data_IF_767393161183
#
_entry.id   IF_767393161183
#
_cell.length_a   1.000
_cell.length_b   1.000
_cell.length_c   1.000
_cell.angle_alpha   90.00
_cell.angle_beta   90.00
_cell.angle_gamma   90.00
#
_symmetry.space_group_name_H-M   'P 1'
#
loop_
_entity.id
_entity.type
_entity.pdbx_description
1 polymer ?
#
# COMPACT_ATOMS: atom_id res chain seq x y z
N UNK A 1 -83.85 81.98 -4.66
CA UNK A 1 -82.29 81.50 -5.02
C UNK A 1 -81.76 81.32 -3.36
N UNK A 2 -82.30 81.36 -1.94
CA UNK A 2 -81.76 81.09 -1.05
C UNK A 2 -81.39 79.38 -0.93
N UNK A 3 -82.19 78.21 -1.23
CA UNK A 3 -82.23 76.73 -1.43
C UNK A 3 -80.85 76.26 -2.45
N UNK A 4 -80.72 76.96 -3.94
CA UNK A 4 -79.72 76.84 -4.47
C UNK A 4 -78.09 77.03 -3.98
N UNK A 5 -78.54 78.40 -3.37
CA UNK A 5 -76.81 79.25 -2.30
C UNK A 5 -76.59 78.02 -1.23
N UNK A 6 -77.74 77.44 -0.23
CA UNK A 6 -76.99 76.67 0.63
C UNK A 6 -76.74 75.35 -0.21
N UNK A 7 -77.60 74.98 -0.95
CA UNK A 7 -76.69 73.54 -1.84
C UNK A 7 -75.54 73.87 -1.66
N UNK A 8 -75.68 74.85 -2.87
CA UNK A 8 -74.26 74.83 -3.12
C UNK A 8 -73.17 75.43 -2.26
N UNK A 9 -73.13 76.24 -0.96
CA UNK A 9 -72.46 76.32 -0.14
C UNK A 9 -71.92 74.99 0.74
N UNK A 10 -73.21 74.05 1.12
CA UNK A 10 -73.40 72.64 1.63
C UNK A 10 -72.39 71.94 0.97
N UNK A 11 -72.53 71.51 -0.68
CA UNK A 11 -71.88 71.02 -2.02
C UNK A 11 -69.78 71.35 -1.70
N UNK A 12 -69.61 72.60 -1.40
CA UNK A 12 -68.77 73.32 -1.49
C UNK A 12 -67.90 72.71 -0.69
N UNK A 13 -68.51 73.24 0.82
CA UNK A 13 -68.36 72.76 2.08
C UNK A 13 -67.88 71.44 2.01
N UNK A 14 -68.59 70.44 1.92
CA UNK A 14 -68.35 68.93 1.88
C UNK A 14 -67.60 68.40 0.68
N UNK A 15 -67.11 68.94 -0.22
CA UNK A 15 -65.83 69.30 -1.15
C UNK A 15 -64.78 69.26 -0.90
N UNK A 16 -64.60 70.72 -0.25
CA UNK A 16 -63.83 70.96 0.59
C UNK A 16 -63.08 69.87 1.77
N UNK A 17 -64.25 69.65 2.44
CA UNK A 17 -63.91 68.76 3.63
C UNK A 17 -63.10 67.39 2.96
N UNK A 18 -63.85 66.54 1.78
CA UNK A 18 -63.43 65.55 1.38
C UNK A 18 -61.83 65.84 0.72
N UNK A 19 -61.53 67.16 -0.29
CA UNK A 19 -60.11 67.18 -0.43
C UNK A 19 -59.19 67.55 0.18
N UNK A 20 -59.62 67.86 1.61
CA UNK A 20 -59.04 67.68 2.63
C UNK A 20 -58.53 66.25 3.59
N UNK A 21 -59.80 65.42 3.63
CA UNK A 21 -59.04 64.05 4.08
C UNK A 21 -58.45 63.30 2.61
N UNK A 22 -58.59 64.23 1.60
CA UNK A 22 -57.98 62.78 0.35
C UNK A 22 -56.54 63.62 0.76
N UNK A 23 -56.43 64.73 0.65
CA UNK A 23 -54.92 65.20 0.53
C UNK A 23 -54.31 64.79 2.00
N UNK A 24 -55.02 64.58 3.20
CA UNK A 24 -54.21 64.18 4.28
C UNK A 24 -53.69 62.59 3.94
N UNK A 25 -54.77 61.97 3.43
CA UNK A 25 -54.61 60.28 3.28
C UNK A 25 -53.25 60.17 2.31
N UNK A 26 -53.27 61.13 1.26
CA UNK A 26 -52.27 61.09 0.21
C UNK A 26 -50.76 60.98 1.30
N UNK A 27 -50.86 62.24 1.55
CA UNK A 27 -49.46 62.82 2.63
C UNK A 27 -49.14 61.80 3.89
N UNK A 28 -50.50 60.75 4.14
CA UNK A 28 -49.96 59.61 5.31
C UNK A 28 -49.49 58.53 4.23
N UNK A 29 -49.95 58.27 3.01
CA UNK A 29 -49.53 57.61 2.04
C UNK A 29 -48.06 57.46 1.75
N UNK A 30 -47.59 58.60 1.27
CA UNK A 30 -46.43 59.73 0.99
C UNK A 30 -45.68 58.99 2.72
N UNK A 31 -45.45 59.56 4.01
CA UNK A 31 -45.20 59.07 4.53
C UNK A 31 -45.02 57.69 5.22
N UNK A 32 -46.20 56.98 4.79
CA UNK A 32 -45.91 55.34 4.96
C UNK A 32 -45.29 54.68 3.84
N UNK A 33 -44.95 55.52 2.45
CA UNK A 33 -43.98 55.07 2.09
C UNK A 33 -42.44 55.57 2.23
N UNK A 34 -42.31 56.50 2.45
CA UNK A 34 -40.81 56.62 2.93
C UNK A 34 -40.30 56.23 3.73
N UNK A 35 -41.56 55.66 4.63
CA UNK A 35 -40.87 54.80 6.05
C UNK A 35 -40.79 53.70 5.73
N UNK A 36 -41.41 52.84 4.83
CA UNK A 36 -41.63 51.65 4.12
C UNK A 36 -39.89 52.08 3.49
N UNK A 37 -39.41 52.36 2.38
CA UNK A 37 -38.15 52.81 1.57
C UNK A 37 -36.82 53.10 2.82
N UNK A 38 -36.96 53.76 3.66
CA UNK A 38 -36.22 53.41 4.79
C UNK A 38 -35.99 52.22 5.43
N UNK A 39 -36.87 51.78 5.61
CA UNK A 39 -36.48 50.20 6.33
C UNK A 39 -36.21 49.05 5.32
N UNK A 40 -36.37 49.52 3.51
CA UNK A 40 -35.87 48.44 2.90
C UNK A 40 -34.27 49.27 2.77
N UNK A 41 -33.96 50.32 2.80
CA UNK A 41 -33.00 50.96 2.72
C UNK A 41 -31.62 50.35 3.83
N UNK A 42 -32.27 50.64 5.04
CA UNK A 42 -31.78 49.79 6.53
C UNK A 42 -31.75 48.19 6.32
N UNK A 43 -32.59 47.44 5.84
CA UNK A 43 -32.01 46.32 5.30
C UNK A 43 -31.63 45.80 4.47
N UNK A 44 -31.12 46.60 3.42
CA UNK A 44 -30.18 46.32 2.43
C UNK A 44 -29.05 46.68 3.19
N UNK A 45 -28.84 47.78 3.70
CA UNK A 45 -27.39 47.71 4.04
C UNK A 45 -26.59 46.40 5.54
N UNK A 46 -28.06 46.50 5.57
CA UNK A 46 -27.73 45.34 7.19
C UNK A 46 -27.11 43.86 6.23
N UNK A 47 -27.90 43.31 5.49
CA UNK A 47 -27.38 42.50 4.16
C UNK A 47 -26.35 42.41 3.65
N UNK A 48 -26.36 43.24 2.83
CA UNK A 48 -24.82 43.68 2.48
C UNK A 48 -23.58 43.68 3.45
N UNK A 49 -23.99 44.71 5.11
CA UNK A 49 -22.93 44.28 5.73
C UNK A 49 -22.41 42.81 5.92
N UNK A 50 -23.85 41.97 6.45
CA UNK A 50 -23.60 40.78 6.80
C UNK A 50 -23.02 39.40 5.74
N UNK A 51 -23.14 39.74 4.03
CA UNK A 51 -22.61 39.81 2.79
C UNK A 51 -20.56 39.89 3.18
N UNK A 52 -20.43 41.08 3.51
CA UNK A 52 -19.10 41.39 3.53
C UNK A 52 -18.41 40.32 5.00
N UNK A 53 -19.34 40.47 5.86
CA UNK A 53 -18.46 39.82 6.81
C UNK A 53 -18.53 38.05 6.74
N UNK A 54 -19.70 37.39 5.75
CA UNK A 54 -19.25 36.34 5.51
C UNK A 54 -18.44 35.79 4.48
N UNK A 55 -18.47 36.87 3.84
CA UNK A 55 -16.94 36.65 2.66
C UNK A 55 -16.14 36.92 2.92
N UNK A 56 -15.23 37.50 3.81
CA UNK A 56 -14.66 37.81 4.92
C UNK A 56 -14.04 36.41 5.74
N UNK A 57 -14.47 36.20 6.36
CA UNK A 57 -14.64 34.66 7.19
C UNK A 57 -14.16 33.79 6.22
N UNK A 58 -15.33 33.41 5.40
CA UNK A 58 -14.68 32.63 4.15
C UNK A 58 -13.21 32.73 3.81
N UNK A 59 -13.34 33.76 3.07
CA UNK A 59 -11.57 33.93 2.51
C UNK A 59 -10.57 33.70 3.81
N UNK A 60 -10.37 33.71 4.93
CA UNK A 60 -9.92 33.35 5.97
C UNK A 60 -9.80 32.00 5.85
N UNK A 61 -10.50 31.06 6.21
CA UNK A 61 -10.73 30.03 6.27
C UNK A 61 -9.82 29.55 5.36
N UNK A 62 -10.52 29.98 3.85
CA UNK A 62 -10.04 29.23 2.72
C UNK A 62 -8.31 29.69 2.62
N UNK A 63 -8.18 30.78 2.93
CA UNK A 63 -6.14 31.21 2.84
C UNK A 63 -5.64 29.92 3.95
N UNK A 64 -6.48 30.00 5.10
CA UNK A 64 -5.51 29.04 6.10
C UNK A 64 -5.78 27.70 5.65
N UNK A 65 -6.66 26.88 4.93
CA UNK A 65 -6.78 25.81 4.60
C UNK A 65 -5.67 25.56 3.22
N UNK A 66 -5.46 26.48 2.45
CA UNK A 66 -4.47 26.61 1.27
C UNK A 66 -3.14 26.60 1.84
N UNK A 67 -2.97 27.93 3.10
CA UNK A 67 -1.65 27.87 3.39
C UNK A 67 -1.39 26.04 4.05
N UNK A 68 -2.14 24.93 4.62
CA UNK A 68 -2.09 24.02 5.28
C UNK A 68 -1.99 23.12 3.91
N UNK A 69 -2.32 23.08 3.13
CA UNK A 69 -2.27 22.35 2.12
C UNK A 69 -0.89 22.11 1.27
N UNK A 70 -1.22 23.36 0.82
CA UNK A 70 0.71 24.07 0.24
C UNK A 70 2.19 23.33 1.25
N UNK A 71 1.95 23.64 2.58
CA UNK A 71 2.63 23.26 3.79
C UNK A 71 3.07 21.36 3.51
N UNK A 72 1.49 20.95 3.54
CA UNK A 72 1.73 19.34 3.24
C UNK A 72 2.54 19.31 2.10
N UNK A 73 2.06 19.56 0.83
CA UNK A 73 2.61 19.36 -0.46
C UNK A 73 3.87 19.61 -0.22
N UNK A 74 4.65 20.36 0.24
CA UNK A 74 5.83 20.92 0.36
C UNK A 74 6.31 20.02 1.22
N UNK A 75 6.23 19.49 2.09
CA UNK A 75 6.49 18.25 2.85
C UNK A 75 7.02 17.17 1.82
N UNK A 76 5.58 16.94 1.40
CA UNK A 76 5.78 15.58 -0.14
C UNK A 76 7.11 15.57 -1.07
N UNK A 77 6.89 16.91 -1.64
CA UNK A 77 7.94 17.60 -2.17
C UNK A 77 9.29 17.32 -1.66
N UNK A 78 10.01 17.17 -0.22
CA UNK A 78 10.59 17.45 -0.08
C UNK A 78 11.15 15.81 0.01
N UNK A 79 10.45 15.07 0.56
CA UNK A 79 10.21 13.82 0.34
C UNK A 79 10.75 12.96 -0.48
N UNK A 80 10.04 13.62 -1.85
CA UNK A 80 10.55 12.67 -3.09
C UNK A 80 11.69 12.38 -3.09
N UNK A 81 12.85 13.26 -3.05
CA UNK A 81 14.27 13.18 -3.56
C UNK A 81 14.98 12.06 -2.65
N UNK A 82 13.72 11.92 -1.32
CA UNK A 82 14.66 10.67 0.07
C UNK A 82 14.37 9.43 -0.91
N UNK A 83 13.03 9.37 -1.33
CA UNK A 83 12.54 8.35 -1.95
C UNK A 83 13.19 7.71 -2.90
N UNK A 84 13.64 9.15 -4.15
CA UNK A 84 14.36 8.60 -5.33
C UNK A 84 15.83 7.99 -4.61
N UNK A 85 16.35 8.51 -3.92
CA UNK A 85 17.52 7.96 -3.08
C UNK A 85 17.60 6.34 -2.42
N UNK A 86 16.05 6.39 -1.71
CA UNK A 86 15.78 4.82 -1.63
C UNK A 86 15.80 4.14 -2.72
N UNK A 87 15.15 4.85 -3.71
CA UNK A 87 15.11 3.67 -4.89
C UNK A 87 16.29 3.19 -5.77
N UNK A 88 17.33 4.22 -5.53
CA UNK A 88 18.91 4.13 -6.63
C UNK A 88 19.81 3.03 -5.01
N UNK A 89 19.45 3.23 -3.49
CA UNK A 89 20.20 2.50 -3.07
C UNK A 89 19.83 1.18 -3.13
N UNK A 90 18.46 0.53 -3.41
CA UNK A 90 18.18 -0.61 -3.52
C UNK A 90 18.67 -1.33 -4.62
N UNK A 91 18.86 -0.80 -5.68
CA UNK A 91 19.21 -1.27 -6.93
C UNK A 91 21.14 -1.51 -6.55
N UNK A 92 21.51 -0.62 -5.44
CA UNK A 92 23.08 -1.61 -4.95
C UNK A 92 22.51 -2.63 -4.19
N UNK A 93 21.81 -2.89 -3.25
CA UNK A 93 21.51 -3.90 -2.54
C UNK A 93 21.43 -4.85 -3.45
N UNK A 94 21.11 -4.86 -4.63
CA UNK A 94 19.95 -6.13 -5.85
C UNK A 94 21.33 -6.77 -6.64
N UNK A 95 22.56 -5.44 -6.78
CA UNK A 95 23.82 -5.49 -7.76
C UNK A 95 24.67 -6.47 -6.93
N UNK A 96 24.56 -6.02 -5.72
CA UNK A 96 25.45 -6.67 -4.44
C UNK A 96 24.89 -8.60 -4.17
N UNK A 97 23.91 -8.00 -3.77
CA UNK A 97 23.50 -9.66 -3.94
C UNK A 97 23.15 -10.37 -4.93
N UNK A 98 22.89 -10.05 -6.45
CA UNK A 98 23.32 -10.49 -7.82
C UNK A 98 24.72 -11.31 -7.42
N UNK A 99 25.63 -10.64 -7.21
CA UNK A 99 26.78 -10.84 -7.09
C UNK A 99 27.45 -12.16 -5.99
N UNK A 100 26.83 -12.72 -4.80
CA UNK A 100 26.91 -13.19 -4.16
C UNK A 100 26.18 -14.73 -4.85
N UNK A 101 24.94 -14.35 -5.58
CA UNK A 101 24.09 -15.44 -6.16
C UNK A 101 25.02 -16.14 -7.01
N UNK A 102 25.88 -15.40 -8.07
CA UNK A 102 26.51 -15.39 -9.53
C UNK A 102 27.53 -16.36 -8.60
N UNK A 103 28.41 -16.05 -7.34
CA UNK A 103 29.76 -16.56 -6.84
C UNK A 103 29.25 -18.20 -6.82
N UNK A 104 27.81 -18.15 -5.62
CA UNK A 104 27.54 -18.91 -5.28
C UNK A 104 26.85 -20.06 -6.39
N UNK A 105 26.31 -19.50 -7.34
CA UNK A 105 26.25 -20.66 -8.78
C UNK A 105 27.82 -21.07 -9.22
N UNK A 106 28.83 -20.35 -9.35
CA UNK A 106 29.99 -20.78 -9.52
C UNK A 106 30.36 -21.77 -8.87
N UNK A 107 30.52 -21.53 -7.44
CA UNK A 107 30.49 -22.64 -6.60
C UNK A 107 29.81 -24.50 -6.55
N UNK A 108 28.71 -24.22 -6.97
CA UNK A 108 28.19 -25.04 -7.09
C UNK A 108 28.36 -25.98 -8.62
N UNK A 109 28.77 -25.03 -9.15
CA UNK A 109 29.41 -25.60 -10.83
C UNK A 109 31.10 -26.50 -10.20
N UNK A 110 31.74 -25.96 -10.02
CA UNK A 110 32.77 -26.14 -9.65
C UNK A 110 32.76 -27.94 -8.73
N UNK A 111 31.57 -27.57 -7.53
CA UNK A 111 31.22 -28.92 -6.77
C UNK A 111 30.82 -29.98 -7.78
N UNK A 112 29.68 -29.91 -8.63
CA UNK A 112 29.38 -30.92 -10.12
C UNK A 112 30.72 -31.40 -10.76
N UNK A 113 31.60 -30.25 -11.02
CA UNK A 113 32.92 -30.89 -11.73
C UNK A 113 33.82 -31.84 -10.80
N UNK A 114 33.82 -31.25 -9.94
CA UNK A 114 34.75 -32.16 -8.62
C UNK A 114 33.83 -33.77 -8.34
N UNK A 115 32.58 -33.76 -8.51
CA UNK A 115 32.21 -34.63 -8.03
C UNK A 115 32.06 -35.64 -9.40
N UNK A 116 31.99 -35.27 -10.51
CA UNK A 116 32.49 -35.88 -11.98
C UNK A 116 33.46 -36.44 -11.94
N UNK A 117 34.88 -35.91 -11.78
CA UNK A 117 36.02 -36.48 -11.65
C UNK A 117 35.96 -37.29 -10.59
N UNK A 118 35.40 -37.45 -9.77
CA UNK A 118 36.20 -38.60 -8.41
C UNK A 118 34.99 -39.85 -8.94
N UNK A 119 34.02 -39.69 -9.46
CA UNK A 119 32.97 -40.66 -10.07
C UNK A 119 34.27 -41.25 -11.30
N UNK A 120 34.69 -40.27 -12.19
CA UNK A 120 35.74 -41.05 -13.12
C UNK A 120 36.47 -41.80 -12.63
N UNK A 121 37.20 -41.33 -11.68
CA UNK A 121 38.42 -41.91 -10.86
C UNK A 121 38.17 -42.97 -10.44
N UNK A 122 36.53 -43.39 -9.88
CA UNK A 122 36.30 -44.37 -9.14
C UNK A 122 35.83 -45.79 -10.48
N UNK A 123 35.57 -45.05 -11.70
CA UNK A 123 35.51 -46.01 -12.57
C UNK A 123 36.93 -46.45 -13.20
N UNK A 124 38.18 -45.84 -13.57
CA UNK A 124 39.52 -46.02 -13.86
C UNK A 124 39.65 -47.29 -12.31
N UNK A 125 39.78 -47.12 -11.36
CA UNK A 125 39.93 -48.09 -10.33
C UNK A 125 39.33 -49.13 -10.57
N UNK A 126 37.70 -49.25 -10.80
CA UNK A 126 37.52 -50.50 -11.07
C UNK A 126 37.86 -51.38 -12.25
N UNK A 127 38.30 -50.18 -13.37
CA UNK A 127 38.73 -51.08 -14.80
C UNK A 127 40.85 -51.54 -14.55
N UNK A 128 41.14 -50.52 -13.29
CA UNK A 128 42.21 -50.94 -13.27
C UNK A 128 42.35 -51.84 -12.21
N UNK A 129 40.98 -52.53 -11.49
CA UNK A 129 41.02 -54.02 -10.85
C UNK A 129 41.07 -54.98 -11.56
N UNK A 130 39.85 -54.86 -12.85
CA UNK A 130 39.86 -55.93 -13.26
C UNK A 130 41.26 -56.31 -13.99
N UNK A 131 41.69 -55.20 -15.00
CA UNK A 131 42.77 -55.70 -15.54
C UNK A 131 43.41 -56.07 -15.00
N UNK A 132 43.82 -55.64 -13.57
CA UNK A 132 44.87 -56.61 -12.63
C UNK A 132 44.59 -58.08 -12.70
N UNK A 133 43.21 -58.51 -12.17
CA UNK A 133 42.22 -59.65 -12.27
C UNK A 133 42.88 -60.74 -13.57
N UNK A 134 42.56 -60.16 -14.47
CA UNK A 134 42.53 -60.76 -16.04
C UNK A 134 44.10 -60.43 -16.33
N UNK A 135 45.03 -60.08 -16.04
CA UNK A 135 46.34 -60.30 -15.69
C UNK A 135 47.13 -61.48 -15.05
N UNK A 136 46.22 -61.59 -13.80
CA UNK A 136 46.36 -62.73 -12.72
C UNK A 136 45.72 -64.15 -12.80
N UNK A 137 44.38 -63.79 -13.62
CA UNK A 137 43.70 -65.12 -14.09
C UNK A 137 44.68 -66.20 -14.64
N UNK A 138 45.23 -67.28 -13.87
CA UNK A 138 45.63 -68.25 -13.89
C UNK A 138 46.33 -69.10 -15.30
N UNK A 139 45.76 -69.09 -16.67
CA UNK A 139 45.64 -69.67 -17.69
C UNK A 139 47.63 -69.57 -18.20
N UNK A 140 48.15 -68.43 -18.18
CA UNK A 140 49.67 -67.97 -18.25
C UNK A 140 50.34 -68.40 -17.30
N UNK A 141 50.47 -67.85 -16.27
CA UNK A 141 51.29 -68.44 -15.07
C UNK A 141 51.40 -70.24 -15.04
N UNK A 142 49.76 -70.89 -14.78
CA UNK A 142 50.05 -71.94 -15.37
C UNK A 142 50.39 -72.99 -16.22
N UNK A 143 50.35 -71.86 -17.56
CA UNK A 143 50.82 -72.33 -19.31
C UNK A 143 52.11 -72.51 -19.07
N UNK A 144 52.43 -71.78 -18.49
CA UNK A 144 54.75 -71.43 -17.86
C UNK A 144 54.96 -71.89 -16.85
N UNK A 145 54.15 -72.51 -16.09
CA UNK A 145 54.55 -73.35 -15.14
C UNK A 145 54.69 -75.08 -15.61
N UNK A 146 53.88 -75.16 -16.43
CA UNK A 146 53.31 -76.31 -16.95
C UNK A 146 54.56 -77.02 -18.32
N UNK A 147 54.50 -75.75 -19.11
CA UNK A 147 55.86 -76.26 -20.14
C UNK A 147 57.34 -75.63 -19.59
N UNK A 148 57.48 -75.40 -18.28
CA UNK A 148 58.65 -75.49 -17.73
C UNK A 148 58.94 -76.66 -17.17
N UNK A 149 58.02 -76.98 -16.39
CA UNK A 149 58.35 -78.55 -15.79
C UNK A 149 58.18 -79.85 -16.71
N UNK A 150 57.02 -79.83 -17.64
CA UNK A 150 57.18 -80.96 -18.98
C UNK A 150 57.69 -80.27 -20.05
N UNK A 151 58.89 -80.43 -20.20
CA UNK A 151 59.55 -79.95 -21.73
C UNK A 151 59.05 -80.89 -22.61
N UNK A 152 58.71 -80.46 -23.76
CA UNK A 152 57.83 -81.43 -25.11
C UNK A 152 58.95 -82.58 -25.05
N UNK A 153 58.89 -83.76 -25.24
CA UNK A 153 59.89 -84.56 -25.63
C UNK A 153 59.73 -84.92 -27.06
N UNK A 154 59.45 -83.90 -28.07
CA UNK A 154 59.51 -83.92 -29.41
C UNK A 154 59.75 -82.53 -29.96
N UNK A 155 61.08 -82.65 -30.19
CA UNK A 155 61.06 -81.27 -31.38
C UNK A 155 60.85 -81.36 -32.53
N UNK A 156 60.32 -80.70 -33.29
CA UNK A 156 60.28 -80.71 -34.90
C UNK A 156 59.88 -79.36 -35.28
N UNK A 157 60.52 -78.35 -36.29
CA UNK A 157 60.34 -77.19 -36.85
C UNK A 157 59.07 -76.83 -36.92
N UNK A 158 57.88 -77.46 -36.94
CA UNK A 158 56.54 -77.15 -36.67
C UNK A 158 56.21 -76.88 -35.06
N UNK A 159 56.30 -77.76 -34.36
CA UNK A 159 56.21 -77.58 -32.95
C UNK A 159 57.00 -76.20 -32.11
N UNK A 160 58.09 -76.13 -32.52
CA UNK A 160 58.99 -74.88 -32.53
C UNK A 160 58.67 -73.76 -32.53
N UNK A 161 58.09 -73.54 -34.32
CA UNK A 161 57.10 -72.27 -34.57
C UNK A 161 56.12 -72.36 -34.24
N UNK A 162 55.13 -73.18 -33.74
CA UNK A 162 54.34 -72.58 -32.71
C UNK A 162 54.18 -72.25 -31.34
N UNK A 163 55.12 -72.93 -30.76
CA UNK A 163 55.67 -72.41 -29.39
C UNK A 163 56.19 -71.10 -29.47
N UNK A 164 56.77 -70.40 -30.49
CA UNK A 164 57.17 -69.17 -30.26
C UNK A 164 56.41 -67.81 -30.92
N UNK A 165 55.32 -68.71 -31.82
CA UNK A 165 54.15 -67.80 -32.26
C UNK A 165 53.21 -67.77 -30.74
N UNK A 166 53.12 -68.70 -30.07
CA UNK A 166 52.25 -68.93 -28.89
C UNK A 166 53.10 -68.11 -27.48
N UNK A 167 54.49 -67.98 -27.77
CA UNK A 167 55.29 -67.26 -26.85
C UNK A 167 55.26 -65.85 -26.67
N UNK A 168 55.33 -65.31 -28.22
CA UNK A 168 55.40 -64.25 -29.42
C UNK A 168 53.73 -63.35 -28.66
N UNK A 169 52.98 -63.95 -28.93
CA UNK A 169 51.62 -63.81 -28.46
C UNK A 169 51.16 -63.45 -27.35
N UNK A 170 51.93 -64.33 -26.94
CA UNK A 170 51.61 -64.03 -25.19
C UNK A 170 52.51 -62.70 -24.42
N UNK A 171 53.30 -62.71 -24.95
CA UNK A 171 54.96 -61.52 -24.84
C UNK A 171 53.64 -60.46 -25.24
N UNK A 172 53.30 -60.22 -26.26
CA UNK A 172 52.53 -58.87 -27.00
C UNK A 172 51.21 -58.79 -26.41
N UNK A 173 50.57 -59.60 -25.91
CA UNK A 173 49.52 -59.79 -24.95
C UNK A 173 49.54 -58.86 -23.70
N UNK A 174 51.03 -59.53 -22.70
CA UNK A 174 51.40 -58.96 -21.76
C UNK A 174 51.99 -57.79 -21.94
N UNK A 175 52.82 -57.02 -22.80
CA UNK A 175 53.54 -56.08 -22.81
C UNK A 175 51.59 -54.65 -23.33
N UNK A 176 51.10 -55.13 -23.63
CA UNK A 176 49.49 -54.64 -23.98
C UNK A 176 48.54 -54.03 -22.83
N UNK A 177 48.23 -55.48 -21.74
CA UNK A 177 47.96 -55.22 -20.46
C UNK A 177 48.74 -53.99 -19.88
N UNK A 178 50.11 -54.28 -20.41
CA UNK A 178 51.24 -53.45 -18.97
C UNK A 178 51.00 -52.25 -19.58
N UNK A 179 51.12 -51.79 -20.73
CA UNK A 179 50.63 -50.31 -21.52
C UNK A 179 49.27 -49.80 -20.96
N UNK A 180 48.59 -50.41 -20.96
CA UNK A 180 47.26 -50.25 -20.77
C UNK A 180 47.01 -49.45 -19.17
N UNK A 181 47.34 -50.54 -18.28
CA UNK A 181 47.52 -50.25 -16.85
C UNK A 181 48.82 -48.64 -16.44
N UNK A 182 49.83 -48.78 -17.52
CA UNK A 182 50.07 -47.59 -17.25
C UNK A 182 49.18 -46.32 -17.63
N UNK A 183 48.33 -46.55 -18.70
CA UNK A 183 47.77 -45.02 -19.51
C UNK A 183 46.91 -45.36 -18.22
N UNK A 184 46.10 -46.09 -17.62
CA UNK A 184 44.88 -45.75 -16.86
C UNK A 184 45.38 -45.12 -15.31
N UNK A 185 46.46 -45.79 -15.16
CA UNK A 185 47.28 -45.01 -13.61
C UNK A 185 47.34 -43.19 -13.94
N UNK A 186 47.94 -43.34 -15.18
CA UNK A 186 48.88 -41.88 -15.57
C UNK A 186 47.17 -40.95 -16.01
N UNK A 187 46.34 -41.35 -16.59
CA UNK A 187 45.21 -40.98 -16.72
C UNK A 187 44.32 -40.35 -15.11
N UNK A 188 44.47 -41.53 -14.22
CA UNK A 188 44.00 -40.83 -12.85
C UNK A 188 44.55 -40.31 -12.05
N UNK A 189 46.35 -40.26 -12.08
CA UNK A 189 47.47 -39.32 -11.15
C UNK A 189 46.88 -37.97 -12.19
N UNK A 190 46.26 -37.79 -13.67
CA UNK A 190 45.95 -36.52 -14.21
C UNK A 190 44.61 -35.67 -13.66
N UNK A 191 43.63 -36.91 -13.59
CA UNK A 191 42.34 -36.19 -12.89
C UNK A 191 42.77 -36.27 -11.53
N UNK A 192 43.48 -36.72 -10.55
CA UNK A 192 43.50 -36.29 -9.01
C UNK A 192 44.30 -34.61 -9.23
N UNK A 193 45.44 -34.08 -10.53
CA UNK A 193 45.47 -32.90 -10.01
C UNK A 193 44.94 -31.93 -10.76
N UNK A 194 44.05 -32.00 -11.94
CA UNK A 194 42.72 -31.42 -12.40
C UNK A 194 42.14 -31.43 -10.57
N UNK A 195 41.26 -32.37 -10.33
CA UNK A 195 40.81 -32.20 -9.24
C UNK A 195 41.22 -31.13 -7.82
N UNK A 196 42.28 -31.57 -7.88
CA UNK A 196 43.33 -30.27 -6.77
C UNK A 196 42.98 -29.21 -7.21
N UNK A 197 43.57 -28.82 -8.57
CA UNK A 197 43.62 -27.57 -9.14
C UNK A 197 41.47 -26.84 -8.99
N UNK A 198 40.74 -28.22 -9.33
CA UNK A 198 39.27 -27.49 -9.33
C UNK A 198 38.58 -27.09 -7.58
N UNK A 199 39.24 -27.64 -6.40
CA UNK A 199 39.41 -27.42 -5.35
C UNK A 199 39.80 -26.34 -4.84
N UNK A 200 41.22 -26.13 -5.33
CA UNK A 200 41.94 -24.68 -4.76
C UNK A 200 41.29 -23.57 -5.67
N UNK A 201 40.81 -23.44 -7.03
CA UNK A 201 39.84 -22.67 -7.24
C UNK A 201 38.56 -22.14 -6.52
N UNK A 202 38.08 -23.61 -6.27
CA UNK A 202 36.05 -23.38 -5.50
C UNK A 202 36.77 -22.50 -4.15
N UNK A 203 38.06 -22.93 -3.07
CA UNK A 203 38.19 -22.33 -1.99
C UNK A 203 38.53 -21.12 -2.23
N UNK A 204 39.11 -20.30 -3.47
CA UNK A 204 39.33 -19.26 -3.86
C UNK A 204 37.83 -18.39 -3.82
N UNK A 205 36.74 -19.10 -4.52
CA UNK A 205 35.52 -18.64 -5.04
C UNK A 205 34.59 -18.64 -3.64
N UNK A 206 34.89 -19.37 -2.47
CA UNK A 206 34.78 -19.39 -0.98
C UNK A 206 34.96 -17.71 -0.63
N UNK A 207 36.21 -17.56 -0.72
CA UNK A 207 36.47 -16.35 0.24
C UNK A 207 36.15 -15.26 -0.63
N UNK A 208 36.07 -15.27 -1.98
CA UNK A 208 35.59 -14.36 -2.42
C UNK A 208 34.24 -13.68 -2.42
N UNK A 209 33.23 -14.95 -1.97
CA UNK A 209 31.87 -15.22 -1.47
C UNK A 209 31.80 -14.27 -0.29
N UNK A 210 32.72 -14.57 0.59
CA UNK A 210 32.63 -13.89 1.74
C UNK A 210 32.87 -13.27 1.94
N UNK A 211 33.62 -12.01 0.83
CA UNK A 211 33.95 -10.50 1.09
C UNK A 211 32.68 -9.75 0.48
N UNK A 212 32.11 -10.61 -0.94
CA UNK A 212 31.24 -10.16 -1.28
C UNK A 212 29.93 -9.80 -0.27
N UNK A 213 29.34 -11.19 0.27
CA UNK A 213 28.59 -10.83 1.47
C UNK A 213 28.77 -10.19 2.58
N UNK A 214 29.89 -9.97 2.97
CA UNK A 214 29.82 -9.00 3.43
C UNK A 214 30.04 -7.57 3.47
N UNK A 215 29.98 -6.64 2.15
CA UNK A 215 29.77 -5.54 1.63
C UNK A 215 28.19 -5.42 1.06
N UNK A 216 27.92 -6.69 1.29
CA UNK A 216 26.10 -6.91 0.63
C UNK A 216 25.28 -6.68 2.33
N UNK A 217 25.75 -7.38 2.99
CA UNK A 217 25.29 -6.96 4.91
C UNK A 217 25.23 -5.95 5.33
N UNK A 218 26.37 -4.91 4.92
CA UNK A 218 26.32 -3.92 5.15
C UNK A 218 25.65 -3.04 4.49
N UNK A 219 25.14 -3.02 3.19
CA UNK A 219 24.29 -2.62 2.48
C UNK A 219 22.83 -2.83 2.54
N UNK A 220 22.20 -4.07 3.20
CA UNK A 220 21.06 -4.43 4.02
C UNK A 220 20.74 -3.44 5.00
N UNK A 221 22.31 -3.63 6.02
CA UNK A 221 21.89 -2.46 7.49
C UNK A 221 21.58 -1.30 6.77
N UNK A 222 22.39 -0.59 5.80
CA UNK A 222 22.32 0.78 5.20
C UNK A 222 20.99 0.92 4.79
N UNK A 223 20.16 0.11 3.73
CA UNK A 223 19.07 0.21 2.92
C UNK A 223 17.27 0.10 4.67
N UNK A 224 17.88 -1.00 5.11
CA UNK A 224 17.02 -0.65 6.49
C UNK A 224 17.45 0.06 7.37
N UNK A 225 18.06 0.86 7.31
CA UNK A 225 18.00 2.21 8.29
C UNK A 225 17.22 3.38 7.46
N UNK A 226 17.83 3.37 6.11
CA UNK A 226 16.75 4.50 5.11
C UNK A 226 15.31 4.05 5.14
N UNK A 227 14.94 3.03 5.18
CA UNK A 227 13.80 2.42 5.86
C UNK A 227 12.77 3.35 6.31
N UNK A 228 13.60 2.57 7.81
CA UNK A 228 12.65 2.87 8.64
C UNK A 228 12.67 3.94 8.85
N UNK A 229 13.63 5.20 8.53
CA UNK A 229 13.82 7.02 8.76
C UNK A 229 12.71 7.16 7.61
N UNK A 230 12.58 6.93 6.55
CA UNK A 230 11.96 7.16 5.32
C UNK A 230 10.19 6.82 5.56
N UNK A 231 10.25 5.54 6.27
CA UNK A 231 8.84 5.19 6.57
C UNK A 231 8.19 6.25 7.99
N UNK A 232 8.79 6.62 8.70
CA UNK A 232 8.64 7.46 9.75
C UNK A 232 8.46 8.81 9.20
N UNK A 233 9.51 9.67 8.40
CA UNK A 233 9.05 10.79 7.82
C UNK A 233 7.50 10.58 7.06
N UNK A 234 7.33 9.43 6.30
CA UNK A 234 5.84 9.75 5.18
C UNK A 234 4.93 9.15 6.71
N UNK A 235 5.01 8.58 7.55
CA UNK A 235 3.99 8.71 8.78
C UNK A 235 4.03 10.58 9.61
N UNK A 236 4.88 10.88 9.84
CA UNK A 236 5.02 12.16 9.73
C UNK A 236 4.01 13.45 8.66
N UNK A 237 4.47 12.85 7.83
CA UNK A 237 3.38 13.62 6.92
C UNK A 237 1.98 13.16 6.66
N UNK A 238 1.89 11.96 6.59
CA UNK A 238 0.31 11.60 7.13
C UNK A 238 -0.41 12.43 8.50
N UNK A 239 0.30 12.19 9.50
CA UNK A 239 0.28 12.61 10.91
C UNK A 239 -0.48 14.01 10.65
N UNK A 240 0.47 14.75 9.65
CA UNK A 240 0.16 16.15 9.25
C UNK A 240 -1.28 16.66 9.00
N UNK A 241 -1.84 15.79 7.87
CA UNK A 241 -2.97 15.86 7.24
C UNK A 241 -4.41 15.46 8.63
N UNK A 242 -4.29 14.33 9.26
CA UNK A 242 -4.95 14.62 10.67
C UNK A 242 -4.99 15.10 11.87
N UNK A 243 -3.82 15.66 12.41
CA UNK A 243 -3.45 16.96 12.60
C UNK A 243 -4.41 18.21 12.84
N UNK A 244 -4.60 18.42 10.82
CA UNK A 244 -5.14 19.72 10.30
C UNK A 244 -6.29 19.94 11.21
N UNK A 245 -7.36 18.38 10.96
CA UNK A 245 -8.16 18.19 11.75
C UNK A 245 -8.56 18.12 12.93
N UNK A 246 -7.80 17.56 13.70
CA UNK A 246 -7.66 17.25 15.48
C UNK A 246 -7.97 18.59 16.18
N UNK A 247 -7.93 19.56 15.75
CA UNK A 247 -8.35 21.01 16.59
C UNK A 247 -9.03 21.83 16.21
N UNK A 248 -9.60 21.49 14.74
CA UNK A 248 -10.94 22.65 13.94
C UNK A 248 -12.09 22.57 14.93
N UNK A 249 -12.98 23.74 15.64
CA UNK A 249 -13.97 23.77 15.83
C UNK A 249 -14.61 23.46 14.71
N UNK A 250 -16.34 23.20 15.07
CA UNK A 250 -16.66 23.06 13.63
C UNK A 250 -18.16 24.14 14.10
N UNK A 251 -18.88 24.35 12.93
CA UNK A 251 -20.26 24.52 13.22
C UNK A 251 -20.91 23.88 13.67
N UNK A 252 -20.69 22.27 14.05
CA UNK A 252 -21.83 21.32 14.31
C UNK A 252 -21.30 21.39 15.94
N UNK A 253 -22.60 21.49 16.48
CA UNK A 253 -22.19 21.36 18.00
C UNK A 253 -21.67 19.63 18.51
N UNK A 254 -23.07 18.88 17.68
CA UNK A 254 -22.99 17.29 17.82
C UNK A 254 -21.45 17.23 17.16
N UNK A 255 -20.95 17.86 16.38
CA UNK A 255 -19.18 17.19 16.00
C UNK A 255 -18.73 17.61 16.96
N UNK A 256 -18.27 18.84 17.62
CA UNK A 256 -17.27 18.95 18.80
C UNK A 256 -17.05 18.53 19.82
N UNK A 257 -19.08 17.72 20.20
CA UNK A 257 -19.42 16.99 21.62
C UNK A 257 -18.36 15.85 21.12
N UNK A 258 -18.90 14.95 19.85
CA UNK A 258 -18.17 13.41 19.54
C UNK A 258 -16.99 13.62 19.76
N UNK A 259 -16.18 14.85 19.16
CA UNK A 259 -14.65 14.74 18.98
C UNK A 259 -14.54 15.14 20.32
N UNK A 260 -14.54 15.81 21.13
CA UNK A 260 -14.11 16.14 22.47
C UNK A 260 -13.53 15.31 23.18
N UNK A 261 -13.98 14.26 23.73
CA UNK A 261 -13.16 13.19 24.79
C UNK A 261 -11.95 12.10 23.63
N UNK A 262 -11.80 12.69 22.49
CA UNK A 262 -10.80 11.26 21.61
C UNK A 262 -9.19 12.10 21.82
N UNK A 263 -8.63 10.97 21.79
CA UNK A 263 -7.15 11.26 22.76
C UNK A 263 -6.53 11.89 21.48
N UNK A 264 -6.66 11.54 20.07
CA UNK A 264 -5.51 12.29 19.07
C UNK A 264 -6.72 13.60 18.60
N UNK A 265 -8.08 13.82 18.78
CA UNK A 265 -8.80 14.64 18.29
C UNK A 265 -9.26 14.52 16.77
N UNK A 266 -9.13 13.73 15.86
CA UNK A 266 -10.32 13.11 14.92
C UNK A 266 -8.93 12.49 13.86
N UNK A 267 -8.24 11.32 14.50
CA UNK A 267 -7.78 10.72 13.14
C UNK A 267 -8.88 9.92 12.31
N UNK A 268 -7.88 9.56 11.37
CA UNK A 268 -9.04 8.89 10.65
C UNK A 268 -9.87 7.80 10.94
N UNK A 269 -9.17 6.60 12.39
CA UNK A 269 -9.39 5.76 12.55
C UNK A 269 -10.37 6.19 13.79
N UNK A 270 -10.41 7.39 14.42
CA UNK A 270 -11.27 7.84 15.48
C UNK A 270 -12.63 8.12 15.04
N UNK A 271 -12.28 9.18 13.77
CA UNK A 271 -13.62 9.61 12.81
C UNK A 271 -14.76 8.48 12.52
N UNK A 272 -14.38 7.31 12.37
CA UNK A 272 -14.62 6.15 11.81
C UNK A 272 -15.27 5.55 12.89
N UNK A 273 -14.76 5.38 14.10
CA UNK A 273 -15.47 5.22 15.32
C UNK A 273 -16.48 5.98 15.71
N UNK A 274 -16.37 7.10 15.55
CA UNK A 274 -17.27 8.40 15.94
C UNK A 274 -18.83 7.67 15.28
N UNK A 275 -18.34 7.97 13.87
CA UNK A 275 -19.24 7.70 12.99
C UNK A 275 -20.21 6.40 13.29
N UNK A 276 -19.57 5.31 13.78
CA UNK A 276 -19.95 4.08 13.77
C UNK A 276 -20.96 4.43 15.29
N UNK A 277 -20.38 4.58 16.47
CA UNK A 277 -21.08 4.74 17.77
C UNK A 277 -21.98 5.59 18.13
N UNK A 278 -22.16 7.20 17.01
CA UNK A 278 -23.57 7.76 17.14
C UNK A 278 -24.30 7.49 16.56
N UNK A 279 -24.46 6.26 15.38
CA UNK A 279 -25.80 5.21 14.91
C UNK A 279 -26.67 5.18 15.57
N UNK A 280 -26.42 5.10 16.71
CA UNK A 280 -27.26 4.26 17.61
C UNK A 280 -28.58 6.13 18.40
N UNK A 281 -27.79 6.91 18.49
CA UNK A 281 -28.34 8.11 18.64
C UNK A 281 -29.23 9.05 17.63
N UNK A 282 -28.56 8.87 16.91
CA UNK A 282 -29.34 9.63 15.29
C UNK A 282 -30.56 8.43 14.96
N UNK A 283 -30.52 7.14 15.31
CA UNK A 283 -31.83 6.28 14.93
C UNK A 283 -32.66 6.31 15.91
N UNK A 284 -32.15 6.62 16.97
CA UNK A 284 -33.43 7.04 18.59
C UNK A 284 -34.16 8.49 17.94
N UNK A 285 -33.13 9.47 17.26
CA UNK A 285 -33.87 10.42 17.02
C UNK A 285 -34.29 10.80 15.74
N UNK A 286 -34.13 9.92 14.89
CA UNK A 286 -34.68 9.09 14.06
C UNK A 286 -36.33 8.99 14.11
N UNK A 287 -36.15 7.63 14.86
CA UNK A 287 -37.45 7.18 15.53
C UNK A 287 -38.65 7.86 16.04
N UNK A 288 -38.08 9.26 16.69
CA UNK A 288 -39.15 9.83 17.47
C UNK A 288 -39.26 11.17 16.81
N UNK A 289 -38.73 11.26 15.54
CA UNK A 289 -39.39 12.07 14.38
C UNK A 289 -40.69 11.66 13.99
N UNK A 290 -40.08 10.25 13.38
CA UNK A 290 -41.17 9.42 12.10
C UNK A 290 -42.02 9.09 13.29
N UNK A 291 -42.08 9.16 14.67
CA UNK A 291 -43.42 9.12 15.25
C UNK A 291 -44.47 10.66 15.25
N UNK A 292 -44.00 11.61 14.95
CA UNK A 292 -44.31 12.86 14.54
C UNK A 292 -44.31 13.76 13.41
N UNK A 293 -43.90 13.12 12.94
CA UNK A 293 -43.62 13.24 11.23
C UNK A 293 -44.48 13.95 10.40
N UNK A 294 -45.75 13.32 10.65
CA UNK A 294 -47.10 13.69 9.74
C UNK A 294 -48.22 14.99 10.32
N UNK A 295 -47.65 15.00 11.68
CA UNK A 295 -48.49 16.11 12.55
C UNK A 295 -47.80 17.53 12.32
N UNK A 296 -46.24 17.40 12.14
CA UNK A 296 -45.02 18.01 12.16
C UNK A 296 -45.48 18.59 10.55
N UNK A 297 -45.30 17.82 9.67
CA UNK A 297 -45.48 18.05 8.41
C UNK A 297 -46.86 18.46 8.01
N UNK A 298 -47.66 18.90 8.48
CA UNK A 298 -49.03 19.09 8.38
C UNK A 298 -49.31 20.39 8.97
N UNK A 299 -48.98 20.57 10.33
CA UNK A 299 -48.86 21.96 10.61
C UNK A 299 -47.86 23.25 10.22
N UNK A 300 -46.59 22.24 9.94
CA UNK A 300 -46.00 23.47 8.92
C UNK A 300 -46.62 23.81 7.50
N UNK A 301 -46.90 22.81 6.95
CA UNK A 301 -48.09 23.42 5.68
C UNK A 301 -48.84 24.15 5.76
N UNK A 302 -49.77 24.22 6.92
CA UNK A 302 -50.79 25.14 6.84
C UNK A 302 -50.33 26.41 7.38
N UNK A 303 -49.32 26.39 8.24
CA UNK A 303 -48.81 27.56 8.52
C UNK A 303 -48.25 28.34 7.64
N UNK A 304 -47.20 27.42 6.64
CA UNK A 304 -46.52 27.84 5.43
C UNK A 304 -47.85 28.94 4.51
N UNK A 305 -48.63 27.94 4.13
CA UNK A 305 -50.18 28.54 3.79
C UNK A 305 -50.77 29.57 4.00
N UNK A 306 -50.67 29.94 5.01
CA UNK A 306 -51.49 31.09 5.48
C UNK A 306 -51.21 32.11 5.75
N UNK A 307 -49.35 32.24 5.53
CA UNK A 307 -48.35 33.03 5.50
C UNK A 307 -48.28 33.94 4.15
N UNK A 308 -48.45 32.78 3.09
CA UNK A 308 -48.43 33.02 1.91
C UNK A 308 -49.60 33.86 1.33
N UNK A 309 -50.89 33.10 1.87
CA UNK A 309 -52.12 33.91 1.15
C UNK A 309 -52.88 34.88 2.41
N UNK A 310 -51.75 35.29 3.49
CA UNK A 310 -52.89 36.09 4.45
C UNK A 310 -53.73 35.51 5.23
N UNK A 311 -54.58 34.29 4.45
CA UNK A 311 -55.68 33.94 5.17
C UNK A 311 -55.71 32.79 6.28
N UNK A 312 -55.95 33.68 7.56
CA UNK A 312 -55.10 32.50 8.77
C UNK A 312 -56.70 32.06 9.23
N UNK A 313 -57.05 30.36 9.47
CA UNK A 313 -57.50 29.67 9.74
C UNK A 313 -58.31 30.03 11.46
N UNK A 314 -58.82 30.07 11.53
CA UNK A 314 -59.58 30.45 13.04
C UNK A 314 -59.02 29.70 14.24
N UNK A 315 -58.27 28.33 13.84
CA UNK A 315 -57.55 27.98 15.42
C UNK A 315 -55.61 27.81 14.34
N UNK A 316 -55.60 28.89 14.00
CA UNK A 316 -54.46 29.29 13.86
C UNK A 316 -53.35 29.27 15.03
N UNK A 317 -53.52 29.51 16.38
CA UNK A 317 -52.26 29.89 17.26
C UNK A 317 -52.87 28.45 18.12
N UNK A 318 -53.36 27.44 17.75
CA UNK A 318 -53.10 26.09 18.35
C UNK A 318 -52.29 25.57 17.60
N UNK A 319 -52.80 25.66 16.32
CA UNK A 319 -51.89 24.70 15.29
C UNK A 319 -50.08 25.53 15.30
N UNK A 320 -50.18 26.80 15.53
CA UNK A 320 -49.07 27.21 15.83
C UNK A 320 -48.37 26.74 16.98
N UNK A 321 -48.91 26.60 18.31
CA UNK A 321 -48.61 26.17 19.50
C UNK A 321 -48.05 25.16 19.00
N UNK A 322 -49.07 23.91 18.56
CA UNK A 322 -48.52 22.49 18.36
C UNK A 322 -47.45 22.39 17.51
N UNK A 323 -47.02 23.24 16.19
CA UNK A 323 -46.08 22.74 15.59
C UNK A 323 -44.76 23.88 16.62
N UNK A 324 -44.71 24.92 17.03
CA UNK A 324 -43.72 24.89 18.02
C UNK A 324 -43.08 24.01 19.26
N UNK A 325 -44.19 23.18 19.99
CA UNK A 325 -43.80 22.23 20.79
C UNK A 325 -43.04 21.23 19.85
N UNK A 326 -42.84 20.63 18.09
CA UNK A 326 -42.24 18.90 17.81
C UNK A 326 -41.58 19.97 17.52
N UNK A 327 -41.35 21.56 16.81
CA UNK A 327 -39.96 21.93 15.97
C UNK A 327 -38.88 21.65 16.82
N UNK A 328 -38.31 21.50 18.40
CA UNK A 328 -37.03 21.33 18.54
C UNK A 328 -36.91 19.82 18.13
N UNK A 329 -37.89 18.76 18.19
CA UNK A 329 -37.60 17.32 18.06
C UNK A 329 -37.06 17.27 16.13
N UNK A 330 -37.54 18.13 15.30
CA UNK A 330 -37.38 17.93 14.30
C UNK A 330 -35.84 18.76 14.13
N UNK A 331 -35.79 19.69 14.94
CA UNK A 331 -34.47 20.50 14.43
C UNK A 331 -33.31 19.66 15.19
N UNK A 332 -33.50 18.94 16.00
CA UNK A 332 -32.75 17.82 16.99
C UNK A 332 -32.30 16.91 15.96
N UNK A 333 -33.06 16.09 15.70
CA UNK A 333 -32.63 15.24 14.69
C UNK A 333 -32.03 15.90 13.14
N UNK A 334 -32.24 16.89 12.57
CA UNK A 334 -31.86 17.60 11.93
C UNK A 334 -30.02 18.21 11.69
N UNK A 335 -30.15 18.62 13.15
CA UNK A 335 -28.59 18.74 13.60
C UNK A 335 -27.70 17.63 14.00
N UNK A 336 -28.37 16.63 14.26
CA UNK A 336 -27.48 15.00 14.25
C UNK A 336 -26.88 14.13 12.79
N UNK A 337 -28.29 14.75 11.95
CA UNK A 337 -28.05 14.14 10.94
C UNK A 337 -26.87 14.97 9.90
N UNK A 338 -27.07 16.32 10.13
CA UNK A 338 -25.40 17.04 9.62
C UNK A 338 -24.57 17.23 10.00
N UNK A 339 -24.41 16.81 10.74
CA UNK A 339 -22.85 16.49 12.22
C UNK A 339 -22.47 14.98 11.40
N UNK A 340 -23.27 14.01 11.09
CA UNK A 340 -22.50 12.74 10.92
C UNK A 340 -22.50 13.26 9.22
N UNK A 341 -23.36 13.64 8.50
CA UNK A 341 -22.65 14.10 7.18
C UNK A 341 -21.88 14.79 7.12
N UNK A 342 -21.32 15.43 8.31
CA UNK A 342 -20.38 16.90 8.01
C UNK A 342 -18.59 15.23 8.23
N UNK A 343 -19.29 14.75 9.31
CA UNK A 343 -17.87 13.32 9.54
C UNK A 343 -17.91 12.76 8.43
N UNK A 344 -18.63 11.99 7.51
CA UNK A 344 -18.66 11.43 6.47
C UNK A 344 -17.76 11.95 5.26
N UNK A 345 -17.91 13.89 5.30
CA UNK A 345 -17.00 14.12 4.34
C UNK A 345 -16.00 14.47 4.51
N UNK A 346 -15.83 14.65 6.35
CA UNK A 346 -14.41 14.62 6.71
C UNK A 346 -13.80 13.38 6.39
N UNK A 347 -14.28 12.58 7.16
CA UNK A 347 -13.57 10.97 6.44
C UNK A 347 -13.10 10.60 5.26
N UNK A 348 -13.77 10.87 4.33
CA UNK A 348 -13.60 10.58 2.93
C UNK A 348 -12.52 11.39 2.21
N UNK A 349 -12.33 12.96 2.77
CA UNK A 349 -11.64 13.56 2.12
C UNK A 349 -10.02 13.26 2.57
N UNK A 350 -10.04 13.15 4.62
CA UNK A 350 -8.80 12.60 4.75
C UNK A 350 -8.36 10.93 4.02
N UNK A 351 -9.33 10.45 4.29
CA UNK A 351 -8.98 9.04 3.31
C UNK A 351 -8.43 9.41 2.06
N UNK A 352 -8.39 10.14 0.95
CA UNK A 352 -8.69 10.58 0.05
C UNK A 352 -7.25 11.04 -0.36
N UNK A 353 -6.58 11.90 0.84
CA UNK A 353 -5.42 12.19 0.82
C UNK A 353 -4.28 11.50 1.59
N UNK A 354 -4.78 9.75 2.30
CA UNK A 354 -4.10 9.65 3.03
C UNK A 354 -3.58 8.24 1.92
N UNK A 355 -4.99 7.94 0.50
CA UNK A 355 -5.21 7.13 -0.45
C UNK A 355 -4.06 7.68 -1.38
N UNK A 356 -3.97 9.15 -1.42
CA UNK A 356 -2.77 9.33 -2.66
C UNK A 356 -1.28 9.22 -2.44
N UNK A 357 -1.22 9.65 -0.78
CA UNK A 357 0.10 9.51 0.39
C UNK A 357 0.85 8.04 -0.06
N UNK A 358 -0.44 7.18 0.27
CA UNK A 358 0.32 5.60 0.16
C UNK A 358 0.91 5.01 -1.15
N UNK A 359 1.26 5.77 -2.27
CA UNK A 359 2.33 5.48 -3.27
C UNK A 359 3.91 6.24 -3.12
N UNK A 360 3.82 7.25 -1.80
CA UNK A 360 5.05 7.45 -1.45
C UNK A 360 5.82 6.33 -0.16
N UNK A 361 5.20 5.85 -0.25
CA UNK A 361 5.64 4.57 1.16
C UNK A 361 6.78 3.57 0.31
N UNK A 362 7.90 3.51 1.34
CA UNK A 362 8.96 3.04 1.05
C UNK A 362 8.68 1.57 0.29
N UNK A 363 7.34 1.05 0.73
CA UNK A 363 7.33 -0.55 0.31
C UNK A 363 6.50 -0.56 -1.01
N UNK A 364 5.72 0.72 -1.63
CA UNK A 364 5.67 0.69 -2.63
C UNK A 364 7.17 0.33 -3.76
N UNK A 365 8.01 1.29 -3.64
CA UNK A 365 9.17 1.02 -4.05
C UNK A 365 9.52 -0.72 -4.06
N UNK A 366 9.75 -0.76 -3.04
CA UNK A 366 10.32 -2.62 -2.74
C UNK A 366 9.37 -3.23 -3.47
N UNK A 367 8.17 -3.17 -3.28
CA UNK A 367 7.26 -4.33 -4.44
C UNK A 367 7.04 -4.23 -5.24
N UNK A 368 7.46 -3.10 -6.41
CA UNK A 368 7.45 -2.50 -7.42
C UNK A 368 8.73 -3.28 -7.98
N UNK A 369 10.08 -2.94 -7.33
CA UNK A 369 10.77 -4.03 -7.72
C UNK A 369 11.03 -5.30 -7.44
N UNK A 370 10.62 -5.72 -6.29
CA UNK A 370 10.22 -7.04 -6.48
C UNK A 370 9.24 -7.80 -7.74
N UNK A 371 8.30 -7.10 -7.90
CA UNK A 371 7.76 -7.56 -9.08
C UNK A 371 8.20 -7.53 -10.55
N UNK A 372 9.63 -6.77 -10.85
CA UNK A 372 10.12 -7.05 -11.89
C UNK A 372 11.34 -7.83 -11.74
N UNK A 373 11.71 -8.16 -10.27
CA UNK A 373 13.03 -9.61 -9.96
C UNK A 373 12.15 -10.89 -10.08
N UNK A 374 10.87 -10.33 -9.97
CA UNK A 374 10.07 -11.71 -10.34
C UNK A 374 9.47 -12.24 -11.58
N UNK A 375 9.65 -11.39 -12.40
CA UNK A 375 9.35 -11.99 -13.78
C UNK A 375 10.03 -13.04 -14.73
N UNK A 376 11.35 -12.95 -14.10
CA UNK A 376 12.59 -14.36 -14.61
C UNK A 376 12.52 -14.98 -13.59
N UNK A 377 12.80 -15.27 -12.27
CA UNK A 377 13.26 -15.93 -11.31
C UNK A 377 12.33 -15.61 -10.18
N UNK A 378 12.32 -16.50 -9.17
CA UNK A 378 11.48 -16.71 -8.16
C UNK A 378 12.52 -15.71 -7.18
N UNK A 379 11.98 -13.84 -6.58
CA UNK A 379 13.60 -14.09 -5.57
C UNK A 379 13.07 -13.90 -4.41
N UNK A 380 13.95 -14.22 -3.83
CA UNK A 380 13.24 -14.13 -2.09
C UNK A 380 13.94 -12.25 -1.67
N UNK A 381 13.25 -11.73 -1.20
CA UNK A 381 13.28 -10.64 -0.83
C UNK A 381 14.36 -10.30 0.00
N UNK A 382 14.34 -11.23 1.55
CA UNK A 382 14.82 -11.25 2.26
C UNK A 382 16.35 -11.38 2.25
N UNK A 383 16.42 -12.15 1.04
CA UNK A 383 17.67 -12.19 0.90
C UNK A 383 18.50 -11.48 0.07
N UNK A 384 17.79 -10.09 -0.93
CA UNK A 384 18.04 -9.77 -1.66
C UNK A 384 17.98 -7.96 -1.19
N UNK A 385 16.86 -7.81 -0.25
CA UNK A 385 16.88 -6.67 0.62
C UNK A 385 17.39 -6.57 1.78
N UNK A 386 16.99 -7.55 2.86
CA UNK A 386 16.48 -7.67 4.66
C UNK A 386 15.49 -7.04 4.61
N UNK A 387 14.81 -6.83 3.65
CA UNK A 387 13.18 -6.23 4.24
C UNK A 387 12.54 -6.60 3.59
N UNK A 388 11.05 -7.27 4.58
CA UNK A 388 9.89 -7.76 3.71
C UNK A 388 9.00 -6.29 3.87
N UNK A 389 8.18 -6.63 2.45
CA UNK A 389 7.05 -5.25 2.81
C UNK A 389 5.81 -5.34 3.34
N UNK A 390 5.05 -4.63 4.10
CA UNK A 390 3.64 -5.20 4.43
C UNK A 390 2.72 -6.56 3.95
N UNK A 391 2.62 -6.38 2.40
CA UNK A 391 2.15 -7.27 1.62
C UNK A 391 2.90 -8.76 1.61
N UNK A 392 4.31 -9.27 1.55
CA UNK A 392 5.11 -9.59 2.21
C UNK A 392 5.15 -10.52 3.30
N UNK A 393 4.85 -9.69 4.21
CA UNK A 393 4.32 -9.67 5.59
C UNK A 393 3.24 -10.92 5.90
N UNK A 394 2.03 -10.00 5.15
CA UNK A 394 1.19 -10.23 5.30
C UNK A 394 1.00 -12.18 4.62
N UNK A 395 1.75 -12.14 3.34
CA UNK A 395 1.51 -13.45 2.56
C UNK A 395 1.86 -14.59 3.25
N UNK A 396 3.21 -13.91 3.84
CA UNK A 396 4.06 -15.06 4.76
C UNK A 396 3.20 -15.61 5.88
N UNK A 397 2.74 -14.52 6.46
CA UNK A 397 1.40 -15.07 7.82
C UNK A 397 0.46 -16.02 7.52
N UNK A 398 -0.34 -15.62 6.37
CA UNK A 398 -1.27 -16.29 6.09
C UNK A 398 -1.09 -17.90 5.19
N UNK A 399 0.11 -17.64 4.56
CA UNK A 399 0.66 -19.21 4.24
C UNK A 399 0.77 -19.72 5.61
N UNK A 400 1.32 -19.18 6.76
CA UNK A 400 1.49 -20.51 8.06
C UNK A 400 0.29 -21.10 8.69
N UNK A 401 -0.84 -19.94 8.64
CA UNK A 401 -2.18 -20.02 8.96
C UNK A 401 -2.67 -20.98 8.26
N UNK A 402 -2.84 -21.25 6.61
CA UNK A 402 -3.04 -22.18 5.95
C UNK A 402 -2.28 -23.45 6.16
N UNK A 403 -1.03 -23.68 6.22
CA UNK A 403 -0.06 -24.99 6.90
C UNK A 403 -0.76 -25.07 8.27
N UNK A 404 -1.24 -24.41 9.49
CA UNK A 404 -1.80 -25.15 10.43
C UNK A 404 -3.20 -25.38 10.20
N UNK A 405 -3.90 -25.41 9.22
CA UNK A 405 -5.14 -25.23 9.03
C UNK A 405 -5.46 -26.71 8.61
N UNK A 406 -4.08 -26.60 7.69
CA UNK A 406 -4.07 -28.52 6.84
C UNK A 406 -3.26 -29.37 7.59
N UNK A 407 -2.49 -29.27 8.78
CA UNK A 407 -1.91 -29.66 9.51
C UNK A 407 -3.09 -30.72 10.78
N UNK A 408 -4.51 -29.86 11.07
CA UNK A 408 -5.27 -30.64 12.03
C UNK A 408 -6.78 -30.77 11.15
#
# INVERSE_FOLDING_TARGET
MLLKWIAHTWASSNLRKEEARTQRLLSQYDSEKAASDRRIAARKSDYQRKIKERQEMRNSELEEYIQFMNSRLQAASNYMPKLDQFQTFTFTCVDSWMKVDLIQQEIDIYKKKIEAIFTTIGLIDAYISELTKLSQRQGRHVWREMTSTRPLTVSNTYVDKTKRNVDRGSKLSNDEFRNELKRLQSHREALYKEAKELIDQRKGLHFSKDEVELVHNANKQTLETMYNEYSDQWKEILKGFESYYANTKTEHDYVNQWMSPLKDGGTLKEITVVINTSHEIIKCAQEKYDLIKDDFESYREIIKNARNSNDYPSNYSTIKANYDKLLPIAKDRGALMASRGFLYGRRDELRGYIDKLKRLHPDEVLDTLYALLSEEREVNTWQAFGINTYKQRVAYRDKQKGVQRAAN
#
